data_IF_711967978576
#
_entry.id   IF_711967978576
#
_cell.length_a   1.000
_cell.length_b   1.000
_cell.length_c   1.000
_cell.angle_alpha   90.00
_cell.angle_beta   90.00
_cell.angle_gamma   90.00
#
_symmetry.space_group_name_H-M   'P 1'
#
loop_
_entity.id
_entity.type
_entity.pdbx_description
1 polymer ?
#
# COMPACT_ATOMS: atom_id res chain seq x y z
N UNK A 1 -28.45 -29.81 43.89
CA UNK A 1 -27.87 -28.34 42.40
C UNK A 1 -26.12 -28.55 42.25
N UNK A 2 -25.79 -28.96 41.00
CA UNK A 2 -24.21 -28.89 40.53
C UNK A 2 -24.64 -27.53 39.76
N UNK A 3 -23.80 -26.27 40.05
CA UNK A 3 -23.72 -24.98 39.34
C UNK A 3 -22.96 -25.23 38.28
N UNK A 4 -23.53 -25.00 37.42
CA UNK A 4 -22.73 -24.65 35.76
C UNK A 4 -22.61 -23.64 35.82
N UNK A 5 -21.25 -23.16 36.32
CA UNK A 5 -21.01 -21.71 35.66
C UNK A 5 -19.94 -21.36 35.42
N UNK A 6 -18.72 -22.02 35.04
CA UNK A 6 -17.54 -22.10 34.63
C UNK A 6 -17.17 -21.73 32.84
N UNK A 7 -18.33 -22.63 32.26
CA UNK A 7 -18.13 -22.27 30.95
C UNK A 7 -18.54 -21.28 30.13
N UNK A 8 -19.67 -20.85 30.95
CA UNK A 8 -20.06 -19.70 29.83
C UNK A 8 -19.18 -18.09 30.57
N UNK A 9 -18.54 -18.28 31.46
CA UNK A 9 -17.57 -16.96 31.65
C UNK A 9 -16.55 -16.51 30.84
N UNK A 10 -15.84 -18.21 30.83
CA UNK A 10 -14.76 -18.59 29.75
C UNK A 10 -14.87 -18.33 28.54
N UNK A 11 -16.06 -18.54 28.31
CA UNK A 11 -16.64 -18.09 26.45
C UNK A 11 -16.88 -16.51 26.29
N UNK A 12 -17.46 -15.67 27.36
CA UNK A 12 -17.75 -14.51 27.04
C UNK A 12 -16.29 -13.53 27.03
N UNK A 13 -15.12 -14.02 27.70
CA UNK A 13 -14.06 -13.45 27.84
C UNK A 13 -12.59 -13.88 26.71
N UNK A 14 -13.21 -15.39 26.14
CA UNK A 14 -12.08 -15.19 25.15
C UNK A 14 -11.83 -14.79 23.78
N UNK A 15 -14.02 -14.54 22.88
CA UNK A 15 -14.12 -14.22 22.14
C UNK A 15 -13.82 -12.61 21.61
N UNK A 16 -14.11 -11.48 22.85
CA UNK A 16 -13.75 -9.91 22.57
C UNK A 16 -11.74 -10.28 22.80
N UNK A 17 -11.14 -11.03 23.49
CA UNK A 17 -9.90 -11.33 22.94
C UNK A 17 -8.98 -11.48 21.47
N UNK A 18 -9.91 -12.67 21.68
CA UNK A 18 -9.38 -13.21 20.37
C UNK A 18 -9.65 -12.32 19.08
N UNK A 19 -10.78 -11.34 18.85
CA UNK A 19 -11.40 -10.63 17.93
C UNK A 19 -10.25 -9.48 18.10
N UNK A 20 -9.61 -9.03 18.88
CA UNK A 20 -9.24 -8.11 19.53
C UNK A 20 -7.64 -8.54 18.57
N UNK A 21 -7.10 -9.59 19.02
CA UNK A 21 -5.74 -9.87 18.50
C UNK A 21 -5.65 -9.90 17.33
N UNK A 22 -6.93 -10.55 16.56
CA UNK A 22 -7.26 -10.81 14.78
C UNK A 22 -7.05 -9.41 14.06
N UNK A 23 -7.81 -8.55 14.83
CA UNK A 23 -8.21 -6.75 14.34
C UNK A 23 -6.44 -6.43 14.54
N UNK A 24 -5.92 -6.23 15.51
CA UNK A 24 -4.25 -5.83 15.69
C UNK A 24 -3.78 -7.11 14.65
N UNK A 25 -3.45 -8.00 14.03
CA UNK A 25 -2.75 -8.58 13.08
C UNK A 25 -3.36 -7.74 11.63
N UNK A 26 -4.97 -7.79 11.32
CA UNK A 26 -4.96 -7.18 10.39
C UNK A 26 -4.94 -5.61 10.09
N UNK A 27 -4.46 -4.43 10.78
CA UNK A 27 -3.63 -3.34 10.81
C UNK A 27 -2.90 -3.52 10.84
N UNK A 28 -1.83 -4.58 11.44
CA UNK A 28 -0.07 -4.61 11.31
C UNK A 28 0.21 -5.01 9.82
N UNK A 29 -0.76 -6.33 9.35
CA UNK A 29 -0.77 -6.66 7.85
C UNK A 29 -0.93 -5.58 7.12
N UNK A 30 -2.24 -4.74 6.59
CA UNK A 30 -2.25 -3.84 5.88
C UNK A 30 -0.99 -2.52 6.28
N UNK A 31 -0.55 -2.29 7.27
CA UNK A 31 0.24 -0.99 7.32
C UNK A 31 1.94 -1.84 6.22
N UNK A 32 1.97 -3.18 7.15
CA UNK A 32 3.13 -3.81 5.92
C UNK A 32 3.13 -3.34 4.48
N UNK A 33 1.58 -4.12 4.30
CA UNK A 33 1.56 -4.10 2.91
C UNK A 33 1.91 -2.76 1.88
N UNK A 34 1.37 -1.93 3.20
CA UNK A 34 1.29 0.15 2.54
C UNK A 34 3.32 0.26 2.75
N UNK A 35 3.87 -0.05 3.53
CA UNK A 35 5.11 0.17 3.78
C UNK A 35 5.61 -0.27 2.53
N UNK A 36 5.94 -1.09 2.23
CA UNK A 36 5.81 -2.49 0.97
C UNK A 36 5.93 -1.41 -0.53
N UNK A 37 4.29 -1.00 -0.46
CA UNK A 37 3.70 -0.28 -1.46
C UNK A 37 4.46 1.21 -1.68
N UNK A 38 5.06 1.67 -0.12
CA UNK A 38 5.77 2.71 -0.89
C UNK A 38 6.95 3.00 -0.84
N UNK A 39 7.73 1.91 -0.88
CA UNK A 39 9.29 1.51 -1.58
C UNK A 39 9.80 1.71 -0.54
N UNK A 40 9.48 2.00 1.05
CA UNK A 40 10.23 2.56 1.64
C UNK A 40 11.46 1.18 2.59
N UNK A 41 11.38 0.14 1.44
CA UNK A 41 12.26 -0.75 2.56
C UNK A 41 13.08 -0.56 3.02
N UNK A 42 13.98 0.16 2.81
CA UNK A 42 15.21 0.91 3.57
C UNK A 42 14.85 1.32 5.09
N UNK A 43 14.40 1.41 5.27
CA UNK A 43 13.78 2.25 6.49
C UNK A 43 13.48 1.41 7.39
N UNK A 44 13.08 1.89 9.05
CA UNK A 44 12.80 1.04 10.04
C UNK A 44 11.18 1.09 9.66
N UNK A 45 10.59 -0.63 10.22
CA UNK A 45 9.18 -1.07 9.68
C UNK A 45 8.46 -0.22 10.86
N UNK A 46 7.43 -0.02 10.32
CA UNK A 46 6.45 0.33 11.55
C UNK A 46 5.73 -0.38 11.99
N UNK A 47 5.82 0.13 13.64
CA UNK A 47 4.99 -0.85 14.66
C UNK A 47 3.61 -0.06 14.52
N UNK A 48 2.33 -1.29 14.49
CA UNK A 48 1.40 -1.12 15.02
C UNK A 48 0.96 -1.63 16.12
N UNK A 49 0.15 -0.58 16.62
CA UNK A 49 -0.05 -0.91 18.35
C UNK A 49 -1.44 -0.37 18.43
N UNK A 50 -2.80 -1.50 19.57
CA UNK A 50 -3.86 -0.80 19.23
C UNK A 50 -4.07 -0.62 21.13
N UNK A 51 -4.61 0.67 20.94
CA UNK A 51 -4.28 1.98 22.33
C UNK A 51 -6.15 2.30 22.45
N UNK A 52 -6.48 2.05 23.82
CA UNK A 52 -7.89 2.80 24.14
C UNK A 52 -7.70 4.56 24.45
N UNK A 53 -8.10 4.98 23.50
CA UNK A 53 -8.71 6.67 24.30
C UNK A 53 -7.57 7.67 24.03
N UNK A 54 -7.54 7.38 22.81
CA UNK A 54 -7.11 8.38 21.81
C UNK A 54 -8.01 9.45 21.32
N UNK A 55 -7.52 10.84 21.12
CA UNK A 55 -8.26 11.87 20.76
C UNK A 55 -7.85 12.06 19.17
N UNK A 56 -7.75 10.93 18.20
CA UNK A 56 -7.60 11.25 17.32
C UNK A 56 -7.35 9.66 16.49
N UNK A 57 -8.02 9.04 15.19
CA UNK A 57 -8.12 7.97 15.25
C UNK A 57 -6.69 6.95 14.72
N UNK A 58 -5.46 7.49 14.51
CA UNK A 58 -4.68 7.04 14.58
C UNK A 58 -3.72 8.22 15.24
N UNK A 59 -2.87 7.48 16.08
CA UNK A 59 -1.60 8.68 16.20
C UNK A 59 -0.33 8.07 15.98
N UNK A 60 0.88 9.26 15.28
CA UNK A 60 2.09 8.65 14.68
C UNK A 60 3.43 9.22 15.81
N UNK A 61 3.92 8.48 15.67
CA UNK A 61 5.30 8.55 16.78
C UNK A 61 6.93 8.83 15.55
N UNK A 62 7.47 9.31 14.98
CA UNK A 62 7.79 9.28 14.16
C UNK A 62 9.58 8.62 14.68
N UNK A 63 9.74 8.97 15.59
CA UNK A 63 10.88 8.94 16.52
C UNK A 63 10.69 6.93 16.93
N UNK A 64 9.89 6.53 17.25
CA UNK A 64 9.94 5.17 17.17
C UNK A 64 9.01 4.58 16.07
N UNK A 65 8.98 5.16 14.77
CA UNK A 65 8.49 4.39 13.69
C UNK A 65 7.04 3.55 14.19
N UNK A 66 6.28 4.40 14.90
CA UNK A 66 4.65 3.23 15.62
C UNK A 66 3.48 4.24 14.92
N UNK A 67 2.90 3.30 14.76
CA UNK A 67 1.85 3.68 14.83
C UNK A 67 0.57 3.34 15.72
N UNK A 68 -0.44 4.28 16.49
CA UNK A 68 -1.34 3.67 17.36
C UNK A 68 -2.48 4.04 16.86
N UNK A 69 -3.24 2.96 16.61
CA UNK A 69 -4.78 2.72 16.05
C UNK A 69 -5.63 2.95 17.33
N UNK A 70 -6.50 3.75 17.65
CA UNK A 70 -7.25 3.21 18.64
C UNK A 70 -8.42 2.72 18.80
N UNK A 71 -8.87 1.77 19.68
CA UNK A 71 -9.46 0.77 19.48
C UNK A 71 -11.09 0.92 18.50
N UNK A 72 -11.57 2.26 18.91
CA UNK A 72 -12.87 2.72 18.43
C UNK A 72 -12.72 3.11 16.91
N UNK A 73 -11.38 3.14 16.69
CA UNK A 73 -11.10 3.72 15.03
C UNK A 73 -11.23 1.87 14.61
N UNK A 74 -10.88 1.02 15.17
CA UNK A 74 -11.17 -0.61 14.87
C UNK A 74 -12.54 -0.58 14.65
N UNK A 75 -13.25 -0.78 15.77
CA UNK A 75 -14.66 -0.69 15.41
C UNK A 75 -15.88 0.01 14.48
N UNK A 76 -15.08 1.22 14.03
CA UNK A 76 -15.58 1.94 12.73
C UNK A 76 -15.41 1.34 11.88
N UNK A 77 -14.27 0.98 11.55
CA UNK A 77 -13.33 0.36 10.17
C UNK A 77 -14.28 -1.11 10.06
N UNK A 78 -14.69 -1.80 11.20
CA UNK A 78 -15.34 -2.95 11.50
C UNK A 78 -16.92 -3.19 10.71
N UNK A 79 -17.37 -2.01 11.52
CA UNK A 79 -18.19 -1.70 10.66
C UNK A 79 -18.63 -1.35 9.29
N UNK A 80 -17.66 -0.90 8.54
CA UNK A 80 -17.69 -0.62 7.16
C UNK A 80 -17.72 -1.86 5.99
N UNK A 81 -18.69 -1.15 4.83
CA UNK A 81 -18.43 -2.41 3.99
C UNK A 81 -17.82 -3.62 3.64
N UNK A 82 -16.03 -2.69 3.73
CA UNK A 82 -14.71 -3.67 3.21
C UNK A 82 -13.96 -2.86 4.78
N UNK A 83 -14.04 -4.04 5.71
CA UNK A 83 -12.99 -3.43 7.07
C UNK A 83 -11.34 -3.28 6.45
N UNK A 84 -10.88 -3.96 5.58
CA UNK A 84 -9.32 -3.15 5.11
C UNK A 84 -9.13 -2.42 4.54
N UNK A 85 -10.16 -2.19 3.51
CA UNK A 85 -10.51 -0.80 2.61
C UNK A 85 -10.42 0.39 3.60
N UNK A 86 -10.97 0.53 4.27
CA UNK A 86 -11.54 1.36 5.82
C UNK A 86 -10.23 1.64 6.28
N UNK A 87 -9.91 0.43 7.13
CA UNK A 87 -8.35 0.28 7.60
C UNK A 87 -6.96 1.16 6.84
N UNK A 88 -6.91 0.80 5.49
CA UNK A 88 -6.17 0.88 4.72
C UNK A 88 -6.54 2.81 4.46
N UNK A 89 -7.41 3.14 4.05
CA UNK A 89 -7.67 4.55 4.05
C UNK A 89 -7.47 6.03 5.34
N UNK A 90 -7.35 5.18 5.97
CA UNK A 90 -6.80 5.52 7.19
C UNK A 90 -5.46 5.36 7.86
N UNK A 91 -4.56 3.96 7.52
CA UNK A 91 -3.23 3.95 7.49
C UNK A 91 -2.70 4.42 6.40
N UNK A 92 -3.21 4.50 5.00
CA UNK A 92 -2.03 4.86 4.31
C UNK A 92 -1.83 6.41 4.09
N UNK A 93 -2.29 7.44 4.72
CA UNK A 93 -1.74 8.63 4.64
C UNK A 93 -1.05 8.65 6.08
N UNK A 94 -1.19 8.06 6.86
CA UNK A 94 -0.05 8.03 8.39
C UNK A 94 1.31 7.27 8.06
N UNK A 95 0.96 6.33 6.93
CA UNK A 95 2.39 5.30 6.73
C UNK A 95 3.32 6.77 5.80
N UNK A 96 2.73 7.26 5.14
CA UNK A 96 3.17 8.45 4.23
C UNK A 96 4.00 9.82 5.19
N UNK A 97 3.31 9.77 6.69
CA UNK A 97 3.55 10.85 7.58
C UNK A 97 4.96 10.35 8.22
N UNK A 98 4.96 8.92 8.28
CA UNK A 98 5.97 8.51 9.14
C UNK A 98 7.25 8.63 8.56
N UNK A 99 7.04 8.72 7.22
CA UNK A 99 8.53 8.39 6.44
C UNK A 99 8.88 10.13 5.64
N UNK A 100 7.74 11.31 5.85
CA UNK A 100 7.94 12.36 5.12
C UNK A 100 7.92 13.38 5.88
N UNK A 101 7.99 14.47 5.33
CA UNK A 101 7.29 16.10 6.38
C UNK A 101 6.41 16.50 5.31
N UNK A 102 5.81 15.77 4.38
CA UNK A 102 4.97 16.53 3.17
C UNK A 102 3.56 17.00 3.61
N UNK A 103 3.00 17.82 2.71
CA UNK A 103 1.61 18.74 3.23
C UNK A 103 0.64 17.74 3.37
N UNK A 104 -0.77 18.08 3.45
CA UNK A 104 -1.77 17.22 3.68
C UNK A 104 -2.34 17.14 2.75
N UNK A 105 -2.23 17.37 1.60
CA UNK A 105 -2.89 16.73 0.40
C UNK A 105 -1.88 15.82 -0.49
N UNK A 106 -0.47 16.13 -0.60
CA UNK A 106 0.23 15.15 -0.91
C UNK A 106 0.45 13.80 0.25
N UNK A 107 0.40 13.86 1.67
CA UNK A 107 -0.21 12.84 2.10
C UNK A 107 -1.64 11.66 1.75
N UNK A 108 -2.80 12.79 1.26
CA UNK A 108 -4.08 11.78 0.62
C UNK A 108 -3.71 11.31 -0.53
N UNK A 109 -2.95 12.39 -1.51
CA UNK A 109 -2.73 11.86 -2.57
C UNK A 109 -1.69 10.78 -2.71
N UNK A 110 -0.52 10.41 -2.18
CA UNK A 110 0.22 9.57 -2.01
C UNK A 110 -0.04 8.44 -1.75
N UNK A 111 -0.81 8.44 -0.09
CA UNK A 111 -1.40 7.51 0.73
C UNK A 111 -2.41 6.90 -0.03
N UNK A 112 -2.90 7.71 -0.86
CA UNK A 112 -4.35 6.85 -1.80
C UNK A 112 -3.50 5.94 -3.01
N UNK A 113 -2.20 6.56 -3.30
CA UNK A 113 -1.75 5.89 -4.38
C UNK A 113 -1.15 5.03 -3.20
N UNK A 114 -0.61 4.52 -2.41
CA UNK A 114 -0.21 3.46 -1.85
C UNK A 114 -0.73 2.15 -1.67
N UNK A 115 -2.43 2.90 -1.17
CA UNK A 115 -3.13 1.87 -1.19
C UNK A 115 -3.74 1.58 -1.84
N UNK A 116 -3.57 1.86 -3.46
CA UNK A 116 -4.29 1.50 -4.62
C UNK A 116 -3.37 0.23 -4.81
N UNK A 117 -1.98 0.62 -5.08
CA UNK A 117 -0.76 -0.20 -4.89
C UNK A 117 -1.02 -1.27 -4.45
N UNK A 118 -1.48 -1.24 -2.95
CA UNK A 118 -1.22 -2.17 -2.00
C UNK A 118 -2.60 -2.83 -2.39
N UNK A 119 -3.47 -2.96 -3.31
CA UNK A 119 -4.81 -3.52 -3.38
C UNK A 119 -5.72 -3.03 -2.84
N UNK A 120 -5.73 -1.88 -1.87
CA UNK A 120 -6.67 -1.26 -1.20
C UNK A 120 -7.54 -0.47 -2.02
N UNK A 121 -9.04 -0.14 -1.70
CA UNK A 121 -10.03 0.99 -2.22
C UNK A 121 -10.26 2.14 -1.17
N UNK A 122 -8.22 2.81 -1.42
CA UNK A 122 -8.49 3.68 0.12
C UNK A 122 -9.57 5.02 -0.43
N UNK A 123 -10.29 5.50 -1.21
CA UNK A 123 -10.76 6.60 -1.92
C UNK A 123 -11.96 6.49 -2.50
N UNK A 124 -13.05 7.39 -2.65
CA UNK A 124 -14.48 6.94 -2.69
C UNK A 124 -15.78 7.08 -1.84
N UNK A 125 -16.95 6.62 -2.48
CA UNK A 125 -18.11 6.76 -1.41
C UNK A 125 -17.82 5.93 0.15
N UNK A 126 -17.32 4.84 0.16
CA UNK A 126 -17.26 3.96 1.51
C UNK A 126 -16.15 4.94 1.70
N UNK A 127 -15.18 5.19 1.60
CA UNK A 127 -14.31 5.94 2.34
C UNK A 127 -14.13 7.56 2.56
N UNK A 128 -15.90 8.25 2.21
CA UNK A 128 -16.10 9.03 2.43
C UNK A 128 -17.22 8.92 3.66
N UNK A 129 -17.60 8.05 3.80
CA UNK A 129 -18.49 7.61 4.77
C UNK A 129 -17.87 6.69 6.05
N UNK A 130 -16.86 6.77 5.67
CA UNK A 130 -15.64 6.07 7.08
C UNK A 130 -15.66 7.44 7.48
N UNK A 131 -14.87 8.64 6.64
CA UNK A 131 -14.22 9.58 7.08
C UNK A 131 -15.52 10.70 7.65
N UNK A 132 -16.67 10.52 7.28
CA UNK A 132 -17.84 11.60 8.32
C UNK A 132 -18.00 10.43 9.70
N UNK A 133 -18.18 9.41 9.66
CA UNK A 133 -18.30 8.79 10.87
C UNK A 133 -17.18 9.01 11.73
N UNK A 134 -15.45 8.80 11.34
CA UNK A 134 -14.44 9.15 12.27
C UNK A 134 -14.53 10.68 12.62
N UNK A 135 -15.41 12.01 12.10
CA UNK A 135 -15.01 13.49 12.70
C UNK A 135 -16.26 12.88 13.83
N UNK A 136 -17.02 12.45 13.58
CA UNK A 136 -18.08 12.63 15.08
C UNK A 136 -17.41 11.67 15.76
N UNK A 137 -16.80 10.91 15.82
CA UNK A 137 -16.08 10.30 16.72
C UNK A 137 -15.08 10.94 17.42
N UNK A 138 -14.14 11.78 16.79
CA UNK A 138 -12.90 12.75 16.92
C UNK A 138 -13.05 13.75 16.79
N UNK A 139 -13.74 14.45 17.90
CA UNK A 139 -13.90 16.29 17.33
C UNK A 139 -12.63 16.87 17.59
N UNK A 140 -11.21 16.55 17.33
CA UNK A 140 -9.92 17.09 17.28
C UNK A 140 -9.34 17.02 15.92
N UNK A 141 -10.42 16.19 15.07
CA UNK A 141 -9.93 16.05 13.64
C UNK A 141 -10.17 17.28 12.89
N UNK A 142 -11.24 17.88 13.50
CA UNK A 142 -11.64 19.24 12.66
C UNK A 142 -11.04 20.34 13.12
N UNK A 143 -9.95 20.60 14.40
CA UNK A 143 -8.76 21.73 14.79
C UNK A 143 -7.75 21.39 13.29
N UNK A 144 -7.76 20.44 12.92
CA UNK A 144 -6.53 20.33 11.89
C UNK A 144 -6.82 20.58 10.67
N UNK A 145 -8.20 19.96 10.09
CA UNK A 145 -8.70 19.95 8.80
C UNK A 145 -10.30 20.15 8.96
N UNK A 146 -11.08 20.51 7.91
CA UNK A 146 -12.98 19.72 8.49
C UNK A 146 -13.14 18.91 7.33
N UNK A 147 -14.08 18.51 7.69
CA UNK A 147 -14.75 17.38 7.11
C UNK A 147 -14.74 17.50 5.24
N UNK A 148 -15.16 18.46 5.06
CA UNK A 148 -15.28 19.02 3.94
C UNK A 148 -14.20 19.55 2.95
N UNK A 149 -13.08 20.00 3.67
CA UNK A 149 -11.78 19.88 2.89
C UNK A 149 -11.13 18.67 3.05
N UNK A 150 -11.60 17.99 3.73
CA UNK A 150 -10.98 16.30 3.56
C UNK A 150 -11.70 15.81 2.43
N UNK A 151 -13.13 16.10 2.12
CA UNK A 151 -13.55 15.35 1.20
C UNK A 151 -13.25 15.58 0.07
N UNK A 152 -12.78 17.17 -0.27
CA UNK A 152 -12.44 17.91 -1.61
C UNK A 152 -11.00 17.44 -1.61
N UNK A 153 -10.34 16.86 -0.79
CA UNK A 153 -8.65 16.15 -0.92
C UNK A 153 -8.86 14.47 -1.48
N UNK A 154 -9.72 14.05 -0.87
CA UNK A 154 -9.73 13.54 -1.34
C UNK A 154 -10.30 12.94 -2.62
N UNK A 155 -11.26 13.70 -3.36
CA UNK A 155 -11.57 13.26 -4.54
C UNK A 155 -10.69 14.32 -5.79
N UNK A 156 -10.10 15.12 -5.10
CA UNK A 156 -8.61 15.70 -6.29
C UNK A 156 -7.76 14.33 -5.99
N UNK A 157 -7.27 13.37 -4.97
CA UNK A 157 -6.36 12.72 -5.35
C UNK A 157 -7.26 11.37 -5.61
N UNK A 158 -8.91 11.08 -5.83
CA UNK A 158 -8.81 10.27 -6.95
C UNK A 158 -9.07 10.56 -8.25
N UNK A 159 -9.25 11.88 -8.08
CA UNK A 159 -9.48 12.26 -10.25
C UNK A 159 -7.72 12.53 -10.45
N UNK A 160 -6.56 12.79 -9.61
CA UNK A 160 -4.90 12.64 -10.02
C UNK A 160 -5.24 10.70 -10.12
N UNK A 161 -5.16 9.98 -9.75
CA UNK A 161 -5.74 8.65 -9.69
C UNK A 161 -6.01 8.41 -11.10
N UNK A 162 -7.29 8.02 -11.37
CA UNK A 162 -7.66 8.11 -12.31
C UNK A 162 -7.14 8.68 -13.92
N UNK A 163 -6.01 10.01 -13.96
CA UNK A 163 -5.44 10.33 -14.68
C UNK A 163 -4.24 9.51 -14.79
N UNK A 164 -3.41 9.18 -13.57
CA UNK A 164 -1.93 8.61 -13.56
C UNK A 164 -2.18 7.38 -14.29
N UNK A 165 -2.98 6.81 -13.28
CA UNK A 165 -3.50 4.91 -13.66
C UNK A 165 -3.25 4.50 -15.13
N UNK A 166 -3.77 5.51 -16.12
CA UNK A 166 -3.59 4.75 -17.49
C UNK A 166 -2.23 4.66 -18.09
N UNK A 167 -1.62 5.91 -17.58
CA UNK A 167 -0.38 6.52 -18.05
C UNK A 167 0.98 5.58 -17.13
N UNK A 168 0.43 4.90 -15.96
CA UNK A 168 1.63 3.84 -15.52
C UNK A 168 1.04 2.68 -16.33
N UNK A 169 0.09 1.96 -16.05
CA UNK A 169 -0.11 0.90 -16.84
C UNK A 169 0.21 0.89 -18.15
N UNK A 170 0.25 1.94 -19.23
CA UNK A 170 0.69 1.89 -20.18
C UNK A 170 2.40 1.96 -20.59
N UNK A 171 3.01 2.47 -19.79
CA UNK A 171 4.37 2.21 -19.49
C UNK A 171 5.06 0.43 -19.08
N UNK A 172 4.19 0.00 -18.34
CA UNK A 172 4.09 -1.42 -18.30
C UNK A 172 3.79 -1.94 -19.08
N UNK A 173 2.83 -1.62 -20.14
CA UNK A 173 2.87 -2.38 -21.37
C UNK A 173 3.87 -2.53 -22.47
N UNK A 174 4.59 -1.38 -22.48
CA UNK A 174 5.34 -0.79 -23.20
C UNK A 174 6.97 -1.17 -22.99
N UNK A 175 7.11 -1.96 -21.49
CA UNK A 175 8.12 -2.41 -21.02
C UNK A 175 7.77 -3.88 -21.74
N UNK A 176 6.98 -4.33 -21.26
CA UNK A 176 5.97 -6.09 -21.34
C UNK A 176 6.96 -6.22 -23.36
N UNK A 177 6.43 -5.55 -24.01
CA UNK A 177 6.79 -5.55 -25.35
C UNK A 177 7.88 -4.93 -25.89
N UNK A 178 8.80 -4.95 -24.65
CA UNK A 178 10.57 -4.44 -25.23
C UNK A 178 10.38 -2.61 -25.80
N UNK A 179 9.22 -2.47 -25.95
CA UNK A 179 9.77 -0.73 -26.51
C UNK A 179 9.89 -0.05 -24.86
N UNK A 180 11.53 -0.04 -24.88
CA UNK A 180 11.82 0.58 -23.15
C UNK A 180 12.12 1.86 -23.49
N UNK A 181 12.02 2.85 -24.74
CA UNK A 181 11.99 4.16 -25.07
C UNK A 181 11.24 4.81 -24.41
N UNK A 182 9.75 3.69 -25.05
CA UNK A 182 8.10 4.42 -24.57
C UNK A 182 8.11 4.31 -23.42
N UNK A 183 8.47 2.65 -22.58
CA UNK A 183 8.30 2.98 -21.46
C UNK A 183 8.77 4.20 -20.92
N UNK A 184 10.03 4.91 -20.78
CA UNK A 184 10.75 5.55 -20.29
C UNK A 184 10.16 6.62 -20.23
N UNK A 185 9.54 7.08 -21.13
CA UNK A 185 9.36 8.55 -21.89
C UNK A 185 8.07 8.86 -20.75
N UNK A 186 6.91 7.36 -20.35
CA UNK A 186 5.68 7.55 -19.47
C UNK A 186 6.07 7.49 -18.25
N UNK A 187 7.36 6.68 -17.48
CA UNK A 187 7.67 6.84 -16.72
C UNK A 187 8.04 8.11 -15.82
N UNK A 188 9.13 8.25 -16.92
CA UNK A 188 9.32 9.95 -16.42
C UNK A 188 8.31 10.91 -16.59
N UNK A 189 7.16 10.88 -17.00
CA UNK A 189 6.07 11.80 -16.85
C UNK A 189 5.63 11.51 -15.43
N UNK A 190 5.40 10.53 -15.20
CA UNK A 190 4.83 9.73 -13.58
C UNK A 190 5.61 10.82 -12.72
N UNK A 191 7.01 10.37 -12.95
CA UNK A 191 7.81 10.70 -11.63
C UNK A 191 8.17 12.41 -11.36
N UNK A 192 7.37 13.21 -12.12
CA UNK A 192 7.17 14.49 -11.96
C UNK A 192 6.10 14.67 -11.04
N UNK A 193 5.14 13.91 -11.29
CA UNK A 193 3.84 13.91 -9.90
C UNK A 193 3.97 12.93 -8.81
N UNK A 194 4.12 11.77 -9.44
CA UNK A 194 4.92 10.74 -8.07
C UNK A 194 5.90 10.39 -7.95
N UNK A 195 6.75 11.24 -7.61
CA UNK A 195 7.93 10.51 -7.36
C UNK A 195 8.05 9.55 -6.38
N UNK A 196 8.19 8.06 -6.75
CA UNK A 196 8.64 6.97 -6.02
C UNK A 196 9.55 6.28 -6.60
N UNK A 197 10.45 5.57 -5.26
CA UNK A 197 11.34 4.48 -5.81
C UNK A 197 11.12 3.78 -7.18
N UNK A 198 10.04 3.05 -7.07
CA UNK A 198 9.53 2.08 -8.52
C UNK A 198 9.50 3.14 -9.52
N UNK A 199 9.41 4.46 -9.73
CA UNK A 199 9.27 4.79 -10.94
C UNK A 199 10.10 5.09 -11.16
N UNK A 200 11.17 5.96 -10.34
CA UNK A 200 13.00 6.20 -10.70
C UNK A 200 13.29 4.91 -11.11
N UNK A 201 13.54 3.46 -10.27
CA UNK A 201 13.80 2.18 -10.65
C UNK A 201 13.06 1.73 -12.19
N UNK A 202 12.03 1.74 -12.66
CA UNK A 202 11.64 1.18 -13.38
C UNK A 202 12.15 2.34 -14.54
N UNK A 203 11.86 3.41 -14.64
CA UNK A 203 12.73 4.83 -15.48
C UNK A 203 14.06 4.21 -15.43
N UNK A 204 15.06 4.35 -14.96
CA UNK A 204 16.42 3.58 -14.71
C UNK A 204 16.57 2.34 -15.32
N UNK A 205 15.82 1.13 -15.19
CA UNK A 205 15.90 0.38 -15.89
C UNK A 205 15.15 0.36 -17.34
N UNK A 206 14.87 0.91 -17.71
CA UNK A 206 14.48 0.67 -19.38
C UNK A 206 16.04 1.88 -19.82
N UNK A 207 16.25 3.02 -19.02
CA UNK A 207 17.44 3.41 -19.66
C UNK A 207 18.32 2.62 -19.57
N UNK A 208 18.71 1.69 -18.93
CA UNK A 208 19.57 0.31 -18.94
C UNK A 208 20.10 -0.57 -20.52
N UNK A 209 18.63 -0.99 -19.80
CA UNK A 209 18.06 -1.87 -21.20
C UNK A 209 17.90 -1.00 -22.22
N UNK A 210 17.78 -0.03 -23.11
CA UNK A 210 17.84 0.93 -24.47
C UNK A 210 19.64 1.11 -24.45
N UNK A 211 20.31 0.72 -23.35
CA UNK A 211 22.09 1.20 -23.40
C UNK A 211 22.53 -0.48 -23.64
N UNK A 212 21.85 -1.46 -23.25
CA UNK A 212 22.63 -2.95 -24.03
C UNK A 212 21.98 -2.86 -25.23
N UNK A 213 20.79 -2.40 -26.03
CA UNK A 213 20.84 -1.98 -27.64
C UNK A 213 21.99 -1.81 -28.22
N UNK A 214 22.87 -0.78 -27.67
CA UNK A 214 23.61 -0.11 -27.82
C UNK A 214 25.27 -1.07 -28.15
N UNK A 215 25.37 -2.29 -27.34
CA UNK A 215 26.76 -2.89 -26.94
C UNK A 215 26.62 -3.85 -27.83
N UNK A 216 28.10 -3.94 -28.47
CA UNK A 216 28.19 -4.75 -29.73
C UNK A 216 28.39 -6.70 -28.83
N UNK A 217 27.89 -7.64 -29.40
CA UNK A 217 28.13 -8.82 -29.20
C UNK A 217 28.86 -9.26 -28.48
N UNK A 218 30.20 -9.11 -28.87
CA UNK A 218 31.44 -9.57 -27.81
C UNK A 218 31.89 -8.25 -26.74
N UNK A 219 31.09 -7.20 -27.10
CA UNK A 219 31.85 -5.94 -25.87
C UNK A 219 30.71 -6.30 -24.39
N UNK A 220 29.65 -7.25 -24.24
CA UNK A 220 28.83 -7.49 -23.10
C UNK A 220 29.57 -9.25 -22.74
N UNK A 221 30.23 -9.06 -22.16
CA UNK A 221 31.07 -10.85 -21.35
C UNK A 221 29.96 -11.33 -20.71
N UNK A 222 28.65 -10.70 -20.17
CA UNK A 222 27.87 -11.25 -19.43
C UNK A 222 26.36 -10.41 -19.59
N UNK A 223 25.83 -11.44 -19.11
CA UNK A 223 24.07 -10.89 -19.55
C UNK A 223 23.39 -10.21 -17.87
N UNK A 224 23.08 -9.39 -17.91
CA UNK A 224 22.24 -8.38 -16.99
C UNK A 224 21.26 -8.54 -17.04
N UNK A 225 20.50 -8.83 -15.75
CA UNK A 225 18.95 -9.46 -15.77
C UNK A 225 18.59 -8.03 -14.80
N UNK A 226 18.19 -7.20 -15.69
CA UNK A 226 17.72 -5.98 -15.78
C UNK A 226 15.72 -6.50 -15.03
N UNK A 227 15.43 -6.50 -13.90
CA UNK A 227 13.65 -6.11 -13.75
C UNK A 227 13.16 -5.18 -13.43
N UNK A 228 12.08 -4.87 -13.81
CA UNK A 228 11.04 -3.60 -13.15
C UNK A 228 10.35 -4.33 -11.95
N UNK A 229 10.23 -3.28 -10.85
CA UNK A 229 9.36 -3.14 -10.14
C UNK A 229 8.08 -3.49 -10.68
N UNK A 230 7.17 -4.35 -10.73
CA UNK A 230 5.77 -4.70 -10.85
C UNK A 230 4.36 -4.90 -9.67
N UNK A 231 5.75 -4.29 -8.68
CA UNK A 231 4.78 -4.17 -7.14
C UNK A 231 3.45 -3.65 -7.34
N UNK A 232 2.36 -3.55 -8.53
CA UNK A 232 0.91 -2.94 -8.38
C UNK A 232 0.42 -5.01 -7.66
N UNK A 233 0.15 -4.11 -6.57
CA UNK A 233 -1.23 -5.47 -6.03
C UNK A 233 -2.73 -5.03 -6.75
N UNK A 234 -2.47 -4.35 -7.82
CA UNK A 234 -3.80 -4.12 -8.00
C UNK A 234 -4.48 -5.55 -8.46
N UNK A 235 -5.66 -5.99 -7.96
CA UNK A 235 -6.31 -7.03 -8.19
C UNK A 235 -7.28 -7.65 -6.93
N UNK A 236 -8.37 -8.44 -7.47
CA UNK A 236 -8.78 -9.01 -6.07
C UNK A 236 -8.09 -10.40 -5.62
N UNK A 237 -8.39 -10.72 -3.90
CA UNK A 237 -7.49 -11.69 -3.43
C UNK A 237 -7.56 -13.41 -4.54
N UNK A 238 -8.32 -13.30 -5.16
CA UNK A 238 -8.83 -14.77 -5.91
C UNK A 238 -7.61 -14.53 -7.28
N UNK A 239 -6.62 -13.73 -7.45
CA UNK A 239 -6.17 -13.52 -8.98
C UNK A 239 -4.31 -13.62 -8.26
N UNK A 240 -4.09 -14.01 -6.67
CA UNK A 240 -2.88 -14.37 -5.98
C UNK A 240 -2.78 -15.14 -6.09
N UNK A 241 -3.87 -16.65 -5.69
CA UNK A 241 -3.29 -17.83 -5.99
C UNK A 241 -2.34 -18.31 -7.28
N UNK A 242 -3.10 -17.68 -8.81
CA UNK A 242 -2.55 -18.49 -10.19
C UNK A 242 -1.56 -17.38 -10.31
N UNK A 243 -1.06 -15.94 -9.79
CA UNK A 243 0.07 -15.21 -9.67
C UNK A 243 1.47 -16.02 -9.15
N UNK A 244 1.58 -16.42 -8.32
CA UNK A 244 2.62 -17.07 -7.32
C UNK A 244 2.61 -18.07 -7.34
N UNK A 245 2.02 -18.90 -8.65
CA UNK A 245 1.82 -19.93 -8.70
C UNK A 245 3.33 -20.13 -10.20
N UNK A 246 2.57 -18.52 -10.99
CA UNK A 246 3.24 -18.63 -12.15
C UNK A 246 4.80 -18.06 -12.06
N UNK A 247 5.33 -17.56 -10.80
CA UNK A 247 6.21 -16.71 -10.52
C UNK A 247 6.94 -18.00 -10.33
N UNK A 248 6.76 -18.98 -9.64
CA UNK A 248 7.45 -20.25 -8.56
C UNK A 248 7.80 -20.93 -10.11
N UNK A 249 6.87 -21.52 -10.78
CA UNK A 249 7.23 -21.71 -12.36
C UNK A 249 7.96 -21.05 -13.03
N UNK A 250 7.87 -19.75 -13.31
CA UNK A 250 9.15 -18.92 -13.77
C UNK A 250 10.86 -18.83 -13.32
N UNK A 251 10.39 -18.97 -11.93
CA UNK A 251 12.25 -19.15 -11.18
C UNK A 251 12.26 -20.43 -11.75
N UNK A 252 11.92 -21.45 -11.39
CA UNK A 252 12.24 -22.95 -12.00
C UNK A 252 12.33 -22.88 -13.42
N UNK A 253 11.80 -22.42 -14.33
CA UNK A 253 12.82 -21.69 -15.80
C UNK A 253 13.59 -21.56 -15.95
N UNK A 254 13.92 -20.40 -15.51
CA UNK A 254 15.30 -19.93 -15.13
C UNK A 254 16.58 -20.60 -14.74
N UNK A 255 15.92 -21.25 -13.42
CA UNK A 255 17.55 -21.94 -12.98
C UNK A 255 17.67 -23.08 -14.12
N UNK A 256 16.48 -23.68 -14.46
CA UNK A 256 17.18 -24.76 -15.59
C UNK A 256 18.26 -24.01 -16.74
N UNK A 257 17.63 -23.09 -17.32
CA UNK A 257 18.78 -22.07 -18.29
C UNK A 257 20.14 -21.90 -18.03
N UNK A 258 20.07 -21.63 -16.73
CA UNK A 258 21.47 -21.61 -15.54
C UNK A 258 22.45 -23.12 -15.17
N UNK A 259 21.57 -24.05 -15.31
CA UNK A 259 22.18 -25.10 -15.29
C UNK A 259 22.45 -25.94 -16.33
N UNK A 260 21.65 -25.80 -17.68
CA UNK A 260 21.94 -26.45 -18.88
C UNK A 260 23.08 -25.47 -19.96
N UNK A 261 23.23 -24.28 -19.43
CA UNK A 261 24.18 -23.28 -20.27
C UNK A 261 25.22 -22.44 -19.12
N UNK A 262 25.23 -22.69 -17.96
CA UNK A 262 26.73 -22.70 -17.58
C UNK A 262 27.90 -23.68 -17.43
#
# INVERSE_FOLDING_TARGET
MKSYLPFALAITLFLPVSRLIAQSEMAETIAMDLFYASGQISNQRPSVTITSGLDLPVRIDPESFSLQVDEKTLALCNSAADSQDAMASILAPAIVQLYTSAFRDTLISQGAFFGYMAGYQTLGEPAAALWANLYRAYPKLSEEIDLETRKSLMDTARQELDQFMPVFQMANYFFVVFQYGYAEVYYEKIKVRLPSREIYSNAGVCKALQALDLFGINELKYVYPFVIDLKFRAGTKGEKSMRDSLLLAAVEAFSEVILRYA
#
